data_IF_091767675944
#
_entry.id   IF_091767675944
#
_cell.length_a   1.000
_cell.length_b   1.000
_cell.length_c   1.000
_cell.angle_alpha   90.00
_cell.angle_beta   90.00
_cell.angle_gamma   90.00
#
_symmetry.space_group_name_H-M   'P 1'
#
loop_
_entity.id
_entity.type
_entity.pdbx_description
1 polymer ?
#
# COMPACT_ATOMS: atom_id res chain seq x y z
N UNK A 1 32.23 12.79 3.18
CA UNK A 1 30.28 12.23 3.16
C UNK A 1 29.95 11.26 3.06
N UNK A 2 30.61 9.48 2.91
CA UNK A 2 30.19 8.53 3.27
C UNK A 2 30.38 7.90 4.88
N UNK A 3 31.21 8.68 5.51
CA UNK A 3 31.23 8.08 6.97
C UNK A 3 30.25 8.67 8.08
N UNK A 4 29.51 9.47 7.03
CA UNK A 4 27.86 9.63 7.98
C UNK A 4 27.34 8.86 8.07
N UNK A 5 26.45 8.41 6.96
CA UNK A 5 25.76 7.13 6.38
C UNK A 5 25.93 5.99 7.47
N UNK A 6 27.03 5.73 7.52
CA UNK A 6 27.16 4.76 8.12
C UNK A 6 27.19 4.53 9.53
N UNK A 7 27.04 5.30 10.13
CA UNK A 7 26.75 5.80 11.69
C UNK A 7 25.53 5.69 11.97
N UNK A 8 24.42 6.55 10.91
CA UNK A 8 23.24 6.39 11.41
C UNK A 8 22.67 5.48 11.47
N UNK A 9 23.18 4.02 10.10
CA UNK A 9 22.80 2.74 9.93
C UNK A 9 23.02 2.11 11.05
N UNK A 10 24.17 2.36 11.76
CA UNK A 10 24.70 0.79 12.63
C UNK A 10 23.79 2.04 14.17
N UNK A 11 23.33 3.28 14.38
CA UNK A 11 22.41 3.67 15.35
C UNK A 11 21.30 3.24 15.70
N UNK A 12 20.49 2.44 14.28
CA UNK A 12 19.04 2.13 14.19
C UNK A 12 19.11 0.84 14.52
N UNK A 13 20.22 -0.09 14.39
CA UNK A 13 20.34 -1.22 14.64
C UNK A 13 20.10 -1.45 16.33
N UNK A 14 20.85 -0.54 16.81
CA UNK A 14 21.20 -0.59 18.38
C UNK A 14 19.84 -0.21 19.18
N UNK A 15 18.75 0.15 18.59
CA UNK A 15 17.50 0.52 19.27
C UNK A 15 16.49 -0.79 19.53
N UNK A 16 15.89 -0.67 20.76
CA UNK A 16 14.91 -1.50 21.25
C UNK A 16 13.88 -1.94 19.94
N UNK A 17 13.70 -2.95 19.79
CA UNK A 17 12.68 -3.34 18.64
C UNK A 17 11.24 -2.56 18.55
N UNK A 18 10.43 -2.32 19.93
CA UNK A 18 9.67 -1.04 20.06
C UNK A 18 9.99 -0.11 19.80
N UNK A 19 11.00 0.43 19.77
CA UNK A 19 10.89 2.18 19.06
C UNK A 19 11.06 1.86 17.65
N UNK A 20 12.04 0.82 17.56
CA UNK A 20 12.70 0.72 15.70
C UNK A 20 10.69 0.01 15.15
N UNK A 21 9.90 -0.12 15.86
CA UNK A 21 8.61 -1.09 15.46
C UNK A 21 7.90 0.60 15.16
N UNK A 22 7.66 1.49 16.02
CA UNK A 22 7.42 2.90 16.04
C UNK A 22 7.74 4.03 15.16
N UNK A 23 8.93 3.59 14.53
CA UNK A 23 9.72 4.93 14.21
C UNK A 23 9.52 4.46 12.37
N UNK A 24 9.57 3.33 12.35
CA UNK A 24 10.52 2.35 11.07
C UNK A 24 8.80 2.20 10.61
N UNK A 25 8.11 1.01 11.01
CA UNK A 25 6.86 0.32 11.13
C UNK A 25 5.52 0.61 11.94
N UNK A 26 4.82 2.18 11.78
CA UNK A 26 4.12 2.06 12.48
C UNK A 26 2.55 1.55 12.58
N UNK A 27 2.05 0.98 12.90
CA UNK A 27 0.64 0.41 12.59
C UNK A 27 0.00 0.86 13.47
N UNK A 28 -1.05 2.34 13.41
CA UNK A 28 -1.52 3.11 14.50
C UNK A 28 -3.12 2.42 14.46
N UNK A 29 -3.25 1.63 13.54
CA UNK A 29 -4.74 0.72 13.34
C UNK A 29 -4.54 -0.69 13.10
N UNK A 30 -4.07 -1.35 13.66
CA UNK A 30 -3.69 -3.11 13.69
C UNK A 30 -4.84 -3.70 13.34
N UNK A 31 -6.16 -3.06 13.89
CA UNK A 31 -7.24 -4.23 14.10
C UNK A 31 -8.07 -3.81 12.89
N UNK A 32 -8.23 -2.42 12.34
CA UNK A 32 -8.67 -2.27 11.06
C UNK A 32 -7.93 -3.03 9.98
N UNK A 33 -6.79 -2.68 10.37
CA UNK A 33 -5.90 -3.80 9.21
C UNK A 33 -5.86 -4.69 8.95
N UNK A 34 -5.94 -5.78 9.99
CA UNK A 34 -6.03 -6.94 10.33
C UNK A 34 -7.64 -7.81 9.69
N UNK A 35 -8.42 -6.76 9.88
CA UNK A 35 -9.82 -6.72 9.81
C UNK A 35 -10.50 -6.94 8.51
N UNK A 36 -9.67 -5.75 8.01
CA UNK A 36 -10.25 -5.56 6.33
C UNK A 36 -9.35 -6.93 5.40
N UNK A 37 -8.01 -6.30 5.88
CA UNK A 37 -6.67 -7.59 4.69
C UNK A 37 -7.66 -8.96 5.21
N UNK A 38 -7.96 -9.37 5.95
CA UNK A 38 -8.73 -10.98 6.31
C UNK A 38 -9.86 -10.56 5.45
N UNK A 39 -10.97 -9.94 5.69
CA UNK A 39 -12.20 -9.87 4.53
C UNK A 39 -11.88 -9.96 3.47
N UNK A 40 -10.68 -9.17 2.71
CA UNK A 40 -10.23 -9.33 1.28
C UNK A 40 -9.28 -10.02 0.89
N UNK A 41 -8.92 -10.83 1.92
CA UNK A 41 -7.74 -12.01 0.87
C UNK A 41 -6.36 -11.31 0.91
N UNK A 42 -5.92 -10.20 1.69
CA UNK A 42 -5.18 -9.36 0.87
C UNK A 42 -3.67 -9.35 2.17
N UNK A 43 -2.58 -9.70 2.24
CA UNK A 43 -1.82 -9.37 2.85
C UNK A 43 -1.52 -7.94 3.66
N UNK A 44 -1.69 -8.25 4.93
CA UNK A 44 -1.91 -7.08 6.00
C UNK A 44 -0.46 -6.45 5.68
N UNK A 45 1.25 -7.19 5.61
CA UNK A 45 2.36 -6.46 5.76
C UNK A 45 2.34 -5.65 4.14
N UNK A 46 1.23 -6.00 2.84
CA UNK A 46 1.24 -5.16 1.77
C UNK A 46 0.35 -4.08 2.16
N UNK A 47 -0.64 -3.83 2.68
CA UNK A 47 -1.63 -3.11 3.48
C UNK A 47 -0.80 -1.93 4.19
N UNK A 48 -0.44 -2.45 5.22
CA UNK A 48 0.53 -1.58 5.57
C UNK A 48 1.53 -0.83 5.05
N UNK A 49 2.08 -1.75 4.40
CA UNK A 49 3.45 -1.27 3.35
C UNK A 49 3.15 0.08 2.29
N UNK A 50 1.89 -0.09 1.61
CA UNK A 50 0.97 0.71 0.38
C UNK A 50 0.85 2.03 1.82
N UNK A 51 0.30 2.09 2.90
CA UNK A 51 -0.50 2.97 3.87
C UNK A 51 0.91 3.82 3.97
N UNK A 52 2.17 3.54 4.42
CA UNK A 52 3.15 3.85 4.36
C UNK A 52 3.63 5.03 3.72
N UNK A 53 3.41 4.10 2.58
CA UNK A 53 4.03 5.19 1.19
C UNK A 53 3.22 6.14 0.23
N UNK A 54 1.87 6.49 0.61
CA UNK A 54 0.92 6.71 0.40
C UNK A 54 0.85 7.88 1.44
N UNK A 55 0.34 7.70 2.66
CA UNK A 55 0.12 8.58 3.32
C UNK A 55 1.25 8.76 4.55
N UNK A 56 2.53 7.70 4.85
CA UNK A 56 2.87 7.59 6.21
C UNK A 56 2.08 7.59 7.24
N UNK A 57 0.93 7.28 7.10
CA UNK A 57 -0.27 7.17 8.60
C UNK A 57 -0.63 8.43 8.70
N UNK A 58 -1.04 9.36 8.17
CA UNK A 58 -1.54 10.30 7.72
C UNK A 58 -3.34 10.46 7.22
N UNK A 59 -3.76 10.00 8.27
CA UNK A 59 -5.70 10.22 8.08
C UNK A 59 -5.92 10.79 7.27
N UNK A 60 -5.46 12.21 7.57
CA UNK A 60 -5.85 13.36 6.83
C UNK A 60 -5.53 13.80 5.24
N UNK A 61 -4.29 12.97 4.96
CA UNK A 61 -3.84 13.29 3.91
C UNK A 61 -4.71 13.53 2.74
N UNK A 62 -4.35 14.52 2.25
CA UNK A 62 -5.13 14.75 0.77
C UNK A 62 -4.04 15.28 -0.24
N UNK A 63 -4.36 14.71 -1.45
CA UNK A 63 -3.50 15.06 -2.87
C UNK A 63 -3.59 16.22 -3.59
N UNK A 64 -3.09 16.95 -4.27
CA UNK A 64 -3.62 17.99 -5.27
C UNK A 64 -4.58 17.34 -6.10
N UNK A 65 -4.66 15.99 -6.45
CA UNK A 65 -5.16 15.59 -7.53
C UNK A 65 -6.87 14.64 -7.26
N UNK A 66 -6.92 14.78 -5.66
CA UNK A 66 -8.08 14.46 -4.82
C UNK A 66 -8.03 13.12 -4.18
N UNK A 67 -6.55 12.87 -4.55
CA UNK A 67 -6.72 11.67 -3.70
C UNK A 67 -7.41 11.87 -1.49
N UNK A 68 -7.55 10.39 -1.50
CA UNK A 68 -7.94 10.69 0.17
C UNK A 68 -7.49 9.48 1.05
N UNK A 69 -7.00 10.03 2.23
CA UNK A 69 -6.80 9.26 3.56
C UNK A 69 -5.58 8.35 3.70
N UNK A 70 -5.14 7.66 4.47
CA UNK A 70 -4.42 6.27 4.69
C UNK A 70 -3.80 5.85 3.38
N UNK A 71 -4.59 5.71 2.48
CA UNK A 71 -4.52 4.67 1.53
C UNK A 71 -4.40 5.31 0.18
N UNK A 72 -4.61 6.58 0.00
CA UNK A 72 -5.07 7.63 -0.76
C UNK A 72 -5.76 7.10 -2.02
N UNK A 73 -7.02 7.34 -1.69
CA UNK A 73 -8.00 6.53 -2.27
C UNK A 73 -8.59 7.87 -3.07
N UNK A 74 -9.18 7.55 -4.32
CA UNK A 74 -9.48 8.79 -5.39
C UNK A 74 -10.99 8.37 -5.16
N UNK A 75 -11.87 9.91 -4.67
CA UNK A 75 -12.84 9.25 -4.56
C UNK A 75 -13.73 8.42 -5.98
N UNK A 76 -13.56 8.28 -7.34
CA UNK A 76 -14.36 7.72 -7.94
C UNK A 76 -13.84 6.38 -7.75
N UNK A 77 -12.71 5.95 -7.15
CA UNK A 77 -12.09 4.38 -7.45
C UNK A 77 -13.22 3.86 -6.06
N UNK A 78 -13.27 4.65 -4.98
CA UNK A 78 -13.68 3.95 -3.88
C UNK A 78 -15.76 3.79 -4.67
N UNK A 79 -16.30 4.70 -5.31
CA UNK A 79 -17.70 4.64 -5.39
C UNK A 79 -17.92 3.76 -6.83
N UNK A 80 -16.46 3.54 -7.54
CA UNK A 80 -16.70 2.09 -8.67
C UNK A 80 -16.98 0.64 -7.38
N UNK A 81 -16.10 0.87 -6.71
CA UNK A 81 -16.31 -0.64 -5.68
C UNK A 81 -17.17 -0.64 -4.91
N UNK A 82 -17.70 0.48 -4.14
CA UNK A 82 -18.84 0.09 -3.61
C UNK A 82 -20.04 0.11 -4.96
N UNK A 83 -20.38 0.57 -6.10
CA UNK A 83 -21.32 -0.09 -7.36
C UNK A 83 -20.95 -1.68 -7.68
N UNK A 84 -19.86 -1.87 -7.55
CA UNK A 84 -19.43 -3.73 -7.89
C UNK A 84 -19.86 -4.33 -6.94
N UNK A 85 -20.23 -3.78 -5.14
CA UNK A 85 -20.60 -4.64 -4.13
C UNK A 85 -19.58 -5.39 -3.53
N UNK A 86 -18.10 -4.73 -3.76
CA UNK A 86 -17.02 -5.27 -2.86
C UNK A 86 -16.54 -4.17 -1.80
N UNK A 87 -17.72 -3.60 -1.19
CA UNK A 87 -17.50 -3.32 -0.32
C UNK A 87 -19.49 -3.28 0.13
N UNK A 88 -19.24 -3.27 1.91
CA UNK A 88 -20.94 -2.84 2.17
C UNK A 88 -20.53 -1.32 2.67
N UNK A 89 -21.60 -0.83 1.48
CA UNK A 89 -21.51 0.69 1.55
C UNK A 89 -22.69 0.95 2.65
N UNK A 90 -23.37 0.28 3.57
CA UNK A 90 -24.20 0.87 4.28
C UNK A 90 -23.14 0.76 5.70
N UNK A 91 -22.24 0.14 5.30
CA UNK A 91 -21.45 -0.27 6.75
C UNK A 91 -19.67 1.10 6.83
N UNK A 92 -19.89 1.67 5.40
CA UNK A 92 -17.95 2.26 4.88
C UNK A 92 -18.60 2.79 3.82
N UNK A 93 -18.93 4.22 4.02
CA UNK A 93 -19.52 5.13 2.98
C UNK A 93 -18.30 5.66 1.97
N UNK A 94 -18.51 5.41 1.14
CA UNK A 94 -17.68 6.04 -0.01
C UNK A 94 -17.37 7.35 -0.15
N UNK A 95 -18.19 8.11 0.98
CA UNK A 95 -17.96 9.90 0.57
C UNK A 95 -17.24 10.01 2.61
N UNK A 96 -16.42 8.86 3.31
CA UNK A 96 -15.77 9.56 4.35
C UNK A 96 -15.07 8.53 4.30
N UNK A 97 -13.75 8.93 2.97
CA UNK A 97 -12.15 8.36 2.73
C UNK A 97 -11.60 9.11 4.39
N UNK A 98 -11.69 9.91 4.67
CA UNK A 98 -10.83 10.24 5.90
C UNK A 98 -11.03 9.52 7.26
N UNK A 99 -12.23 8.70 7.49
CA UNK A 99 -12.46 7.83 8.48
C UNK A 99 -11.12 6.57 8.26
N UNK A 100 -10.18 6.31 9.02
CA UNK A 100 -9.44 5.40 8.86
C UNK A 100 -10.47 3.63 8.70
N UNK A 101 -11.30 3.33 9.30
CA UNK A 101 -12.09 2.07 8.85
C UNK A 101 -12.21 2.12 7.81
N UNK A 102 -12.79 3.01 7.02
CA UNK A 102 -13.09 3.20 5.56
C UNK A 102 -12.45 3.55 4.64
N UNK A 103 -11.25 4.28 4.73
CA UNK A 103 -10.21 4.24 3.62
C UNK A 103 -9.32 2.87 4.26
N UNK A 104 -9.00 1.99 4.72
CA UNK A 104 -8.56 1.05 4.88
C UNK A 104 -9.31 -0.37 3.96
N UNK A 105 -10.88 -0.43 4.64
CA UNK A 105 -11.50 -1.12 3.58
C UNK A 105 -11.33 -1.16 2.09
N UNK A 106 -12.13 -0.21 1.74
CA UNK A 106 -11.74 0.36 0.29
C UNK A 106 -10.32 0.09 -0.37
N UNK A 107 -8.94 0.52 0.18
CA UNK A 107 -7.87 0.15 -0.11
C UNK A 107 -7.60 -1.63 -0.26
N UNK A 108 -8.01 -2.33 0.96
CA UNK A 108 -8.07 -3.81 0.58
C UNK A 108 -8.82 -4.24 -0.47
N UNK A 109 -10.16 -3.69 -0.70
CA UNK A 109 -11.11 -3.94 -1.51
C UNK A 109 -10.52 -3.61 -2.88
N UNK A 110 -10.01 -2.45 -2.78
CA UNK A 110 -9.29 -2.30 -4.63
C UNK A 110 -7.88 -2.89 -4.44
N UNK A 111 -6.88 -3.33 -3.51
CA UNK A 111 -5.72 -4.43 -3.84
C UNK A 111 -6.40 -5.84 -3.73
N UNK A 112 -7.27 -6.46 -3.50
CA UNK A 112 -7.94 -7.51 -3.83
C UNK A 112 -8.16 -7.66 -5.34
N UNK A 113 -8.83 -6.54 -5.54
CA UNK A 113 -9.56 -6.52 -7.33
C UNK A 113 -8.35 -6.19 -7.80
N UNK A 114 -7.27 -5.88 -7.46
CA UNK A 114 -6.11 -5.68 -8.44
C UNK A 114 -5.51 -7.27 -8.16
N UNK A 115 -5.67 -7.75 -7.39
CA UNK A 115 -5.00 -9.06 -6.83
C UNK A 115 -5.77 -9.77 -8.34
N UNK A 116 -6.86 -10.44 -7.97
CA UNK A 116 -7.07 -10.81 -8.87
C UNK A 116 -7.52 -10.39 -10.54
N UNK A 117 -7.38 -9.06 -10.98
CA UNK A 117 -7.20 -9.17 -12.37
C UNK A 117 -5.77 -9.10 -13.01
N UNK A 118 -5.05 -9.14 -12.37
CA UNK A 118 -2.95 -9.37 -12.68
C UNK A 118 -2.29 -10.27 -12.50
N UNK A 119 -2.76 -11.23 -11.23
CA UNK A 119 -2.20 -12.50 -10.64
C UNK A 119 -0.33 -12.23 -10.33
N UNK A 120 -0.30 -10.82 -10.33
CA UNK A 120 1.50 -10.72 -9.78
C UNK A 120 1.41 -9.30 -9.32
N UNK A 121 2.03 -9.29 -7.78
CA UNK A 121 2.33 -8.83 -6.75
C UNK A 121 3.16 -7.07 -7.19
N UNK A 122 4.00 -7.19 -8.28
CA UNK A 122 4.53 -6.29 -8.53
C UNK A 122 3.56 -5.34 -9.51
N UNK A 123 2.89 -6.04 -10.32
CA UNK A 123 1.84 -5.38 -11.35
C UNK A 123 0.76 -4.86 -10.30
N UNK A 124 0.59 -5.49 -9.15
CA UNK A 124 -0.76 -4.82 -8.46
C UNK A 124 -0.21 -3.86 -7.85
N UNK A 125 1.15 -3.71 -7.43
CA UNK A 125 1.58 -2.67 -6.72
C UNK A 125 1.98 -1.02 -7.47
N UNK A 126 2.09 -1.71 -8.82
CA UNK A 126 2.49 -0.44 -10.00
C UNK A 126 1.04 0.00 -10.66
N UNK A 127 -0.49 -0.70 -10.51
CA UNK A 127 -1.38 -0.67 -10.84
C UNK A 127 -2.28 0.13 -9.68
N UNK A 128 -1.77 0.08 -8.40
CA UNK A 128 -1.98 1.00 -7.58
C UNK A 128 -1.63 2.49 -7.92
N UNK A 129 -0.83 2.37 -7.82
CA UNK A 129 -0.11 4.29 -8.71
C UNK A 129 -0.56 4.16 -9.82
N UNK A 130 -0.14 3.77 -10.76
CA UNK A 130 -0.08 4.41 -12.40
C UNK A 130 -1.84 3.55 -12.50
N UNK A 131 -2.69 3.13 -11.94
CA UNK A 131 -4.18 2.75 -12.72
C UNK A 131 -3.75 1.28 -13.31
N UNK A 132 -4.72 0.29 -13.44
CA UNK A 132 -4.96 -0.81 -14.04
C UNK A 132 -4.64 -1.04 -15.51
N UNK A 133 -5.25 -0.13 -16.25
CA UNK A 133 -4.85 0.23 -17.83
C UNK A 133 -3.76 0.79 -18.20
N UNK A 134 -3.17 1.24 -17.26
CA UNK A 134 -1.75 1.82 -17.86
C UNK A 134 -0.89 0.85 -17.79
N UNK A 135 -1.16 -0.39 -16.48
CA UNK A 135 -0.57 -1.59 -16.05
C UNK A 135 -0.52 -2.15 -17.09
N UNK A 136 -1.92 -2.64 -17.95
CA UNK A 136 -2.36 -3.51 -18.94
C UNK A 136 -1.75 -3.33 -20.49
N UNK A 137 -1.60 -1.95 -20.45
CA UNK A 137 -0.94 -1.28 -21.57
C UNK A 137 0.50 -1.90 -21.52
N UNK A 138 1.26 -1.00 -20.47
CA UNK A 138 2.73 -2.25 -20.25
C UNK A 138 3.01 -3.66 -20.38
N UNK A 139 2.06 -3.78 -19.52
CA UNK A 139 2.20 -5.53 -19.74
C UNK A 139 1.85 -6.29 -21.02
N UNK A 140 0.84 -5.45 -22.36
CA UNK A 140 1.19 -5.88 -23.27
C UNK A 140 2.46 -5.83 -24.31
N UNK A 141 2.77 -4.72 -23.78
CA UNK A 141 4.15 -3.78 -24.90
C UNK A 141 5.80 -5.05 -24.23
N UNK A 142 5.52 -5.27 -23.29
CA UNK A 142 6.27 -5.73 -22.64
C UNK A 142 6.87 -7.75 -23.43
N UNK A 143 8.25 -7.79 -23.29
CA UNK A 143 8.50 -9.38 -23.79
C UNK A 143 8.44 -10.24 -23.49
N UNK A 144 7.67 -11.21 -23.55
CA UNK A 144 6.81 -12.38 -22.43
C UNK A 144 8.09 -12.61 -22.07
N UNK A 145 9.27 -12.88 -21.92
CA UNK A 145 10.64 -13.23 -21.05
C UNK A 145 11.22 -12.29 -20.55
N UNK A 146 10.69 -10.76 -20.16
CA UNK A 146 11.69 -9.80 -19.54
C UNK A 146 10.61 -10.14 -18.85
N UNK A 147 11.23 -8.83 -17.47
CA UNK A 147 10.82 -8.45 -15.99
C UNK A 147 9.83 -6.98 -16.39
N UNK A 148 8.80 -7.33 -15.57
CA UNK A 148 7.89 -6.45 -15.85
C UNK A 148 8.22 -5.14 -15.34
N UNK A 149 9.18 -5.14 -14.66
CA UNK A 149 9.63 -4.08 -13.90
C UNK A 149 10.29 -2.74 -15.07
N UNK A 150 11.03 -3.95 -15.98
CA UNK A 150 11.54 -2.85 -17.02
C UNK A 150 10.73 -2.43 -18.20
N UNK A 151 9.73 -3.02 -18.22
CA UNK A 151 8.33 -2.48 -19.16
C UNK A 151 7.60 -1.02 -18.19
N UNK A 152 7.85 -0.82 -17.12
CA UNK A 152 7.30 0.51 -16.18
C UNK A 152 8.18 1.65 -17.06
N UNK A 153 7.11 2.35 -17.67
CA UNK A 153 7.28 4.07 -18.49
C UNK A 153 7.63 4.86 -17.45
N UNK A 154 6.66 5.03 -16.42
CA UNK A 154 6.37 5.87 -15.51
C UNK A 154 7.53 6.00 -14.27
N UNK A 155 9.27 6.52 -14.15
CA UNK A 155 9.77 6.73 -13.13
C UNK A 155 9.03 6.37 -11.91
N UNK A 156 8.40 7.89 -11.55
CA UNK A 156 7.46 7.83 -10.44
C UNK A 156 6.87 6.24 -10.10
N UNK A 157 6.06 5.88 -11.11
CA UNK A 157 5.76 4.09 -10.41
C UNK A 157 6.68 3.19 -10.15
N UNK A 158 7.80 3.06 -10.90
CA UNK A 158 9.13 2.52 -10.89
C UNK A 158 9.95 2.53 -9.53
N UNK A 159 9.90 3.95 -8.73
CA UNK A 159 9.87 4.77 -7.39
C UNK A 159 9.01 3.79 -6.12
N UNK A 160 7.63 3.88 -6.92
CA UNK A 160 6.50 3.56 -5.67
C UNK A 160 6.84 1.99 -5.18
N UNK A 161 6.96 1.28 -6.52
CA UNK A 161 7.34 -0.10 -7.05
C UNK A 161 7.84 -0.18 -5.18
N UNK A 162 9.40 0.01 -6.52
CA UNK A 162 10.52 0.05 -4.83
C UNK A 162 10.31 0.05 -3.26
N UNK A 163 9.88 1.54 -3.20
CA UNK A 163 9.70 1.72 -1.69
C UNK A 163 8.21 1.00 -0.87
N UNK A 164 7.31 0.58 -1.82
CA UNK A 164 6.37 -0.21 -1.47
C UNK A 164 6.75 -2.02 -1.15
N UNK A 165 7.76 -1.85 -1.50
CA UNK A 165 8.60 -3.26 -1.22
C UNK A 165 9.74 -3.16 -0.65
N UNK A 166 10.09 -2.16 -0.22
CA UNK A 166 10.79 -2.14 0.87
C UNK A 166 10.02 -1.49 2.19
N UNK A 167 9.43 -1.21 2.29
CA UNK A 167 8.50 -0.84 3.63
C UNK A 167 7.92 -2.30 3.59
N UNK A 168 7.38 -2.87 2.68
CA UNK A 168 7.02 -4.70 3.02
C UNK A 168 7.51 -5.29 4.01
N UNK A 169 9.40 -5.19 3.29
CA UNK A 169 10.58 -6.22 3.84
C UNK A 169 10.68 -5.80 5.37
N UNK A 170 10.44 -4.28 5.45
CA UNK A 170 10.20 -3.51 6.74
C UNK A 170 9.31 -4.24 7.53
N UNK A 171 8.18 -4.26 7.55
CA UNK A 171 7.06 -4.85 8.66
C UNK A 171 7.08 -6.20 8.70
N UNK A 172 7.57 -7.29 7.58
CA UNK A 172 7.94 -8.49 7.84
C UNK A 172 8.66 -8.75 8.89
N UNK A 173 10.27 -7.81 8.60
CA UNK A 173 11.36 -7.85 9.98
C UNK A 173 11.03 -7.31 11.37
N UNK A 174 10.11 -6.58 11.21
CA UNK A 174 10.14 -5.82 12.58
C UNK A 174 8.59 -6.43 13.40
N UNK A 175 7.64 -7.30 12.31
CA UNK A 175 6.63 -7.70 13.42
C UNK A 175 6.40 -9.63 12.72
N UNK A 176 7.64 -9.89 13.39
CA UNK A 176 7.52 -11.22 13.21
C UNK A 176 6.73 -12.07 13.34
N UNK A 177 5.76 -11.44 14.45
CA UNK A 177 4.83 -12.58 14.78
C UNK A 177 3.23 -11.87 14.50
N UNK A 178 3.62 -11.71 13.84
CA UNK A 178 1.96 -10.69 12.61
C UNK A 178 1.79 -9.26 13.17
N UNK A 179 1.00 -8.65 12.10
CA UNK A 179 1.01 -6.69 12.13
C UNK A 179 -0.07 -6.73 13.99
N UNK A 180 0.56 -5.69 14.70
CA UNK A 180 -0.07 -5.80 16.22
C UNK A 180 -0.13 -7.38 17.81
N UNK A 181 1.38 -8.00 17.07
CA UNK A 181 2.02 -8.83 17.68
C UNK A 181 2.80 -7.91 19.02
#
# INVERSE_FOLDING_TARGET
>A
MMMVLAVFSAGFEALPASITRKVIAPVPWPQQVLESAGRHGVDPYLVCAVIRCESGWNEKASSPAGAQGLMQLMPATAQELSEFGLVDASKYKATNLQDPATNIEYGCAYLAYLQKQLGSTDKVIAAYNAGIGTVRQWSSQANANADFKTAISYPETALYLERVHLAYADYQRLWPGGIGA
#
